data_IF_845630406907
#
_entry.id   IF_845630406907
#
_cell.length_a   1.000
_cell.length_b   1.000
_cell.length_c   1.000
_cell.angle_alpha   90.00
_cell.angle_beta   90.00
_cell.angle_gamma   90.00
#
_symmetry.space_group_name_H-M   'P 1'
#
loop_
_entity.id
_entity.type
_entity.pdbx_description
1 polymer ?
#
# COMPACT_ATOMS: atom_id res chain seq x y z
N UNK A 1 -14.99 -2.50 33.88
CA UNK A 1 -14.03 -2.19 32.77
C UNK A 1 -14.71 -1.07 32.24
N UNK A 2 -14.40 0.08 31.42
CA UNK A 2 -14.45 0.75 30.66
C UNK A 2 -14.08 0.49 29.37
N UNK A 3 -14.41 -0.52 28.25
CA UNK A 3 -14.33 -0.47 27.12
C UNK A 3 -14.49 1.08 26.47
N UNK A 4 -13.10 1.42 26.41
CA UNK A 4 -13.20 2.58 25.46
C UNK A 4 -13.60 2.68 24.03
N UNK A 5 -14.89 3.24 23.70
CA UNK A 5 -16.44 3.14 22.55
C UNK A 5 -14.86 4.07 21.71
N UNK A 6 -13.94 3.70 21.14
CA UNK A 6 -13.31 4.67 20.10
C UNK A 6 -14.33 4.53 18.62
N UNK A 7 -14.86 5.76 18.35
CA UNK A 7 -15.50 5.96 17.50
C UNK A 7 -14.63 5.17 15.98
N UNK A 8 -15.51 5.42 14.77
CA UNK A 8 -14.88 4.75 13.49
C UNK A 8 -13.42 5.27 13.35
N UNK A 9 -13.73 7.15 13.38
CA UNK A 9 -13.02 7.75 13.07
C UNK A 9 -11.80 7.41 13.63
N UNK A 10 -11.29 7.59 14.92
CA UNK A 10 -10.47 7.42 15.82
C UNK A 10 -9.46 6.03 15.48
N UNK A 11 -10.48 5.33 15.04
CA UNK A 11 -10.12 3.93 14.59
C UNK A 11 -9.20 3.83 13.64
N UNK A 12 -9.46 5.22 12.57
CA UNK A 12 -8.61 5.46 11.36
C UNK A 12 -7.55 5.77 11.20
N UNK A 13 -7.63 6.89 12.29
CA UNK A 13 -6.50 7.60 12.78
C UNK A 13 -5.19 6.61 13.44
N UNK A 14 -5.97 5.54 14.11
CA UNK A 14 -5.05 4.53 14.48
C UNK A 14 -4.39 3.67 13.83
N UNK A 15 -5.42 3.38 12.79
CA UNK A 15 -4.54 2.53 11.39
C UNK A 15 -3.82 2.80 10.39
N UNK A 16 -4.22 4.36 10.66
CA UNK A 16 -2.90 5.30 9.79
C UNK A 16 -1.56 5.10 10.53
N UNK A 17 -0.85 4.67 11.77
CA UNK A 17 0.29 4.80 12.20
C UNK A 17 0.43 3.08 12.02
N UNK A 18 -0.51 2.07 11.03
CA UNK A 18 0.32 0.82 10.91
C UNK A 18 1.06 1.15 9.52
N UNK A 19 2.49 0.74 9.50
CA UNK A 19 2.97 0.92 8.62
C UNK A 19 2.77 -0.89 7.81
N UNK A 20 2.99 -0.49 6.60
CA UNK A 20 3.07 -1.67 5.49
C UNK A 20 4.87 -2.66 5.58
N UNK A 21 4.74 -3.51 5.61
CA UNK A 21 5.99 -4.86 6.34
C UNK A 21 6.95 -4.63 5.08
N UNK A 22 6.51 -4.18 3.84
CA UNK A 22 7.21 -4.65 2.55
C UNK A 22 7.90 -3.07 2.40
N UNK A 23 7.06 -2.03 2.25
CA UNK A 23 7.25 -0.12 2.07
C UNK A 23 6.75 0.31 3.26
N UNK A 24 7.85 0.00 4.56
CA UNK A 24 7.57 0.62 5.62
C UNK A 24 7.28 2.40 5.74
N UNK A 25 7.64 3.00 4.71
CA UNK A 25 7.53 4.44 4.76
C UNK A 25 5.40 4.20 4.66
N UNK A 26 5.11 3.39 4.08
CA UNK A 26 3.59 3.46 3.71
C UNK A 26 2.89 2.73 5.06
N UNK A 27 1.89 3.66 5.19
CA UNK A 27 0.46 2.84 6.03
C UNK A 27 -0.72 2.06 5.20
N UNK A 28 -0.77 1.21 6.18
CA UNK A 28 -1.77 0.25 5.20
C UNK A 28 -3.30 1.29 5.28
N UNK A 29 -3.59 1.88 5.54
CA UNK A 29 -4.50 3.19 5.15
C UNK A 29 -3.75 4.46 3.26
N UNK A 30 -2.58 4.34 3.49
CA UNK A 30 -1.74 5.13 2.31
C UNK A 30 -2.04 4.41 1.16
N UNK A 31 -1.91 2.92 1.48
CA UNK A 31 -2.01 2.37 -0.12
C UNK A 31 -3.71 1.48 0.29
N UNK A 32 -4.68 2.33 0.90
CA UNK A 32 -5.74 1.51 0.54
C UNK A 32 -6.25 0.23 0.82
N UNK A 33 -5.55 -0.39 1.84
CA UNK A 33 -5.83 -1.87 2.28
C UNK A 33 -7.14 -1.79 3.25
N UNK A 34 -7.34 -0.74 3.75
CA UNK A 34 -8.42 -0.52 4.74
C UNK A 34 -9.43 -0.14 3.83
N UNK A 35 -10.64 -1.01 3.64
CA UNK A 35 -11.57 -0.86 2.88
C UNK A 35 -12.87 -0.04 4.39
N UNK A 36 -12.81 -1.01 5.05
CA UNK A 36 -14.21 -0.27 6.52
C UNK A 36 -13.68 -0.37 7.41
N UNK A 37 -14.48 0.08 8.47
CA UNK A 37 -14.44 -0.29 10.08
C UNK A 37 -15.88 0.14 10.42
N UNK A 38 -16.21 -0.97 10.83
CA UNK A 38 -17.45 -1.23 11.66
C UNK A 38 -17.32 -1.78 13.16
N UNK A 39 -18.07 -0.70 13.82
CA UNK A 39 -18.29 -0.84 15.52
C UNK A 39 -19.42 -0.50 15.97
N UNK A 40 -19.36 -2.14 16.53
CA UNK A 40 -20.90 -2.63 17.02
C UNK A 40 -19.83 -3.31 18.17
N UNK A 41 -20.76 -4.33 18.69
CA UNK A 41 -20.36 -4.86 19.45
C UNK A 41 -18.28 -5.33 19.60
N UNK A 42 -17.72 -5.55 19.02
CA UNK A 42 -16.43 -5.76 18.23
C UNK A 42 -15.77 -4.81 17.25
N UNK A 43 -14.46 -4.60 17.02
CA UNK A 43 -14.20 -3.33 16.17
C UNK A 43 -13.89 -4.90 14.58
N UNK A 44 -14.27 -4.63 13.75
CA UNK A 44 -14.35 -5.17 12.61
C UNK A 44 -13.69 -4.42 11.35
N UNK A 45 -12.74 -4.80 10.96
CA UNK A 45 -11.88 -4.03 10.50
C UNK A 45 -11.78 -5.03 8.73
N UNK A 46 -12.12 -4.08 7.68
CA UNK A 46 -12.18 -4.69 6.56
C UNK A 46 -11.15 -4.17 5.52
N UNK A 47 -10.37 -5.72 5.49
CA UNK A 47 -8.69 -5.17 4.40
C UNK A 47 -8.95 -6.26 3.03
N UNK A 48 -8.51 -5.38 2.28
CA UNK A 48 -8.11 -5.78 0.83
C UNK A 48 -6.55 -6.33 0.56
N UNK A 49 -6.33 -7.24 0.45
CA UNK A 49 -4.80 -7.19 0.08
C UNK A 49 -4.51 -6.99 -1.14
N UNK A 50 -3.60 -6.55 -1.40
CA UNK A 50 -2.85 -5.77 -2.68
C UNK A 50 -2.85 -7.01 -3.93
N UNK A 51 -2.66 -7.73 -3.69
CA UNK A 51 -2.90 -9.10 -4.54
C UNK A 51 -3.17 -10.34 -3.99
N UNK A 52 -3.59 -11.33 -4.52
CA UNK A 52 -4.28 -12.66 -4.26
C UNK A 52 -2.97 -13.56 -3.24
N UNK A 53 -2.25 -14.24 -2.48
CA UNK A 53 -1.33 -14.91 -1.76
C UNK A 53 -0.03 -13.79 -1.27
N UNK A 54 -0.46 -12.85 -0.88
CA UNK A 54 0.33 -12.05 -0.37
C UNK A 54 1.41 -12.26 0.78
N UNK A 55 2.14 -12.41 1.31
CA UNK A 55 3.05 -12.96 2.30
C UNK A 55 2.71 -12.02 3.28
N UNK A 56 2.69 -10.52 2.93
CA UNK A 56 2.37 -9.24 3.50
C UNK A 56 0.95 -9.58 4.64
N UNK A 57 -0.01 -10.28 3.81
CA UNK A 57 -1.62 -10.34 4.28
C UNK A 57 -1.59 -10.48 5.97
N UNK A 58 -0.98 -11.83 6.26
CA UNK A 58 -0.95 -12.25 7.97
C UNK A 58 -0.48 -11.28 8.46
N UNK A 59 0.69 -11.07 8.46
CA UNK A 59 1.64 -9.91 9.50
C UNK A 59 0.45 -8.40 9.29
N UNK A 60 -0.13 -8.03 8.53
CA UNK A 60 -1.12 -6.84 8.44
C UNK A 60 -1.74 -7.28 9.19
N UNK A 61 -2.66 -8.26 9.17
CA UNK A 61 -4.04 -8.36 10.06
C UNK A 61 -3.14 -8.40 11.53
N UNK A 62 -2.41 -9.73 12.26
CA UNK A 62 -1.59 -9.07 13.00
C UNK A 62 -1.18 -7.95 13.81
N UNK A 63 -0.68 -6.58 12.62
CA UNK A 63 -0.67 -5.52 13.37
C UNK A 63 -1.53 -4.71 13.53
N UNK A 64 -2.56 -4.85 12.43
CA UNK A 64 -4.18 -4.27 13.03
C UNK A 64 -4.52 -4.75 14.30
N UNK A 65 -4.81 -6.30 14.39
CA UNK A 65 -5.10 -6.78 15.63
C UNK A 65 -4.21 -6.16 16.72
N UNK A 66 -2.63 -6.11 16.82
CA UNK A 66 -2.15 -5.80 17.94
C UNK A 66 -2.12 -4.08 17.96
N UNK A 67 -2.25 -3.50 17.11
CA UNK A 67 -2.49 -1.85 17.00
C UNK A 67 -3.31 -1.11 17.91
N UNK A 68 -4.19 -2.26 17.64
CA UNK A 68 -6.02 -1.62 18.26
C UNK A 68 -6.09 -2.61 19.78
N UNK A 69 -5.66 -3.94 19.77
CA UNK A 69 -5.72 -3.61 21.40
C UNK A 69 -4.59 -3.73 22.03
N UNK A 70 -3.37 -2.85 21.86
CA UNK A 70 -2.75 -2.32 22.84
C UNK A 70 -3.42 -0.39 23.06
N UNK A 71 -4.24 0.11 22.37
CA UNK A 71 -5.42 1.71 22.55
C UNK A 71 -6.25 1.14 23.29
N UNK A 72 -6.51 -0.35 24.04
CA UNK A 72 -7.55 -0.92 24.48
C UNK A 72 -8.68 -1.83 23.93
N UNK A 73 -8.60 -1.78 22.62
CA UNK A 73 -9.80 -2.38 21.48
C UNK A 73 -10.11 -4.55 22.04
N UNK A 74 -10.97 -4.42 22.73
CA UNK A 74 -11.07 -5.67 23.50
C UNK A 74 -11.23 -6.97 22.61
N UNK A 75 -12.04 -6.63 21.39
CA UNK A 75 -12.47 -7.52 20.66
C UNK A 75 -11.92 -7.08 18.83
N UNK A 76 -11.39 -7.61 18.26
CA UNK A 76 -11.19 -7.19 17.04
C UNK A 76 -11.64 -8.17 16.01
N UNK A 77 -12.12 -8.11 14.83
CA UNK A 77 -12.29 -9.31 13.46
C UNK A 77 -11.91 -8.62 12.29
N UNK A 78 -11.07 -9.30 11.72
CA UNK A 78 -10.63 -9.10 10.51
C UNK A 78 -11.40 -9.65 9.37
N UNK A 79 -12.03 -8.75 8.54
CA UNK A 79 -12.65 -9.52 7.72
C UNK A 79 -11.99 -9.13 5.99
N UNK A 80 -11.89 -9.94 5.08
CA UNK A 80 -10.88 -9.88 3.94
C UNK A 80 -11.96 -9.62 2.99
N UNK A 81 -11.60 -8.44 1.78
CA UNK A 81 -12.15 -8.11 0.98
C UNK A 81 -11.38 -8.15 -0.04
N UNK A 82 -12.05 -9.64 -0.90
CA UNK A 82 -11.21 -9.74 -2.35
C UNK A 82 -12.51 -8.81 -3.46
N UNK A 83 -13.16 -8.58 -3.32
CA UNK A 83 -14.32 -7.76 -4.24
C UNK A 83 -14.85 -6.44 -3.98
N UNK A 84 -14.54 -5.52 -4.52
CA UNK A 84 -13.60 -5.46 -5.86
C UNK A 84 -11.92 -5.38 -5.45
N UNK A 85 -11.54 -6.32 -6.35
CA UNK A 85 -10.02 -6.09 -6.13
C UNK A 85 -9.22 -4.67 -6.01
N UNK A 86 -8.28 -4.94 -4.82
CA UNK A 86 -7.73 -3.84 -4.94
C UNK A 86 -6.70 -3.54 -6.07
N UNK A 87 -6.30 -2.25 -6.16
CA UNK A 87 -5.73 -1.47 -7.45
C UNK A 87 -4.61 -0.55 -6.57
N UNK A 88 -3.73 -0.16 -7.22
CA UNK A 88 -3.18 1.32 -7.04
C UNK A 88 -3.78 2.60 -7.23
N UNK A 89 -5.11 2.62 -8.12
CA UNK A 89 -5.94 3.63 -7.99
C UNK A 89 -6.11 4.02 -6.46
N UNK A 90 -6.49 3.24 -5.65
CA UNK A 90 -6.61 2.99 -4.11
C UNK A 90 -5.45 3.87 -3.32
N UNK A 91 -4.49 4.16 -3.91
CA UNK A 91 -3.35 4.45 -3.32
C UNK A 91 -3.67 6.21 -3.08
N UNK A 92 -3.47 6.37 -1.74
CA UNK A 92 -3.35 7.78 -1.17
C UNK A 92 -2.55 9.09 -2.00
N UNK A 93 -2.62 10.18 -2.62
CA UNK A 93 -1.90 10.88 -2.91
C UNK A 93 -0.69 11.24 -1.77
N UNK A 94 -0.81 11.36 -0.58
CA UNK A 94 0.31 10.92 0.23
C UNK A 94 0.71 10.03 0.35
N UNK A 95 0.47 8.88 0.01
CA UNK A 95 0.98 7.70 -0.31
C UNK A 95 1.78 7.64 -1.54
N UNK A 96 1.32 8.34 -2.39
CA UNK A 96 1.82 8.32 -3.65
C UNK A 96 3.40 9.62 -3.32
N UNK A 97 3.10 10.53 -2.43
CA UNK A 97 4.10 11.35 -2.04
C UNK A 97 5.41 10.53 -1.29
N UNK A 98 4.80 9.98 -0.06
CA UNK A 98 6.10 8.81 -0.02
C UNK A 98 6.92 8.08 -0.38
N UNK A 99 5.97 7.23 -1.53
CA UNK A 99 6.78 6.59 -2.74
C UNK A 99 8.21 7.27 -3.01
N UNK A 100 7.58 8.49 -3.56
CA UNK A 100 8.62 9.34 -4.41
C UNK A 100 9.58 9.69 -3.58
N UNK A 101 9.56 10.32 -2.34
CA UNK A 101 10.43 10.77 -1.43
C UNK A 101 11.29 9.64 -1.33
N UNK A 102 10.60 8.42 -0.97
CA UNK A 102 11.73 6.82 -0.41
C UNK A 102 12.31 6.57 -1.63
N UNK A 103 12.30 6.90 -2.62
CA UNK A 103 13.07 6.40 -4.23
C UNK A 103 12.47 5.61 -4.82
N UNK A 104 10.80 5.31 -4.54
CA UNK A 104 10.31 4.49 -5.52
C UNK A 104 9.14 5.45 -6.32
N UNK A 105 9.31 4.88 -7.57
CA UNK A 105 8.17 5.64 -8.53
C UNK A 105 7.18 4.72 -8.09
N UNK A 106 5.98 6.22 -8.06
CA UNK A 106 4.99 5.61 -7.74
C UNK A 106 3.91 5.58 -9.27
N UNK A 107 2.99 4.68 -8.75
CA UNK A 107 2.04 4.20 -9.92
C UNK A 107 0.83 5.05 -10.72
N UNK A 108 1.09 5.05 -12.12
CA UNK A 108 0.24 6.26 -12.15
C UNK A 108 -1.39 6.30 -12.16
N UNK A 109 -2.25 7.24 -11.88
CA UNK A 109 -3.87 6.61 -11.75
C UNK A 109 -4.24 6.48 -13.02
N UNK A 110 -5.09 5.76 -12.98
CA UNK A 110 -5.75 5.05 -14.57
C UNK A 110 -4.93 4.27 -15.33
N UNK A 111 -3.71 3.82 -14.82
CA UNK A 111 -2.75 2.98 -15.68
C UNK A 111 -3.43 1.61 -15.44
N UNK A 112 -3.69 1.23 -16.60
CA UNK A 112 -4.05 -0.56 -16.92
C UNK A 112 -2.69 -1.69 -17.49
N UNK A 113 -2.76 -2.83 -16.74
CA UNK A 113 -2.29 -3.92 -16.85
C UNK A 113 -1.76 -4.10 -18.24
N UNK A 114 -2.53 -3.35 -19.84
CA UNK A 114 -2.77 -3.50 -20.76
C UNK A 114 -1.36 -2.85 -21.79
N UNK A 115 -1.15 -1.52 -21.33
CA UNK A 115 -0.73 -0.39 -21.45
C UNK A 115 1.15 -1.00 -20.65
N UNK A 116 0.91 -1.71 -19.91
CA UNK A 116 2.16 -2.20 -19.09
C UNK A 116 2.85 -3.25 -20.22
N UNK A 117 2.23 -3.93 -20.58
CA UNK A 117 2.15 -5.15 -21.74
C UNK A 117 2.61 -4.36 -23.13
N UNK A 118 2.32 -3.89 -23.68
CA UNK A 118 1.76 -3.20 -25.22
C UNK A 118 2.38 -1.72 -25.33
N UNK A 119 2.92 -0.99 -24.16
CA UNK A 119 3.60 0.43 -24.02
C UNK A 119 5.09 0.67 -23.52
N UNK A 120 5.42 0.98 -24.17
CA UNK A 120 6.82 1.31 -23.69
C UNK A 120 6.33 2.66 -22.44
N UNK A 121 5.84 2.48 -21.18
CA UNK A 121 6.00 3.74 -20.24
C UNK A 121 6.88 3.78 -19.93
N UNK A 122 7.33 4.96 -20.23
CA UNK A 122 8.45 5.50 -19.55
C UNK A 122 7.79 6.21 -17.84
N UNK A 123 8.90 5.26 -17.25
CA UNK A 123 8.60 5.57 -15.69
C UNK A 123 9.58 7.09 -15.38
N UNK A 124 8.82 8.11 -15.07
CA UNK A 124 9.68 8.99 -14.53
C UNK A 124 10.74 8.43 -13.35
N UNK A 125 12.29 8.74 -13.13
CA UNK A 125 12.98 8.60 -12.58
C UNK A 125 12.59 9.65 -11.48
N UNK A 126 12.25 9.17 -9.39
CA UNK A 126 12.01 9.61 -8.63
C UNK A 126 12.80 10.48 -8.28
N UNK A 127 14.17 10.62 -8.62
CA UNK A 127 15.35 11.32 -8.31
C UNK A 127 15.41 12.53 -9.01
N UNK A 128 15.44 12.56 -10.16
CA UNK A 128 15.57 13.44 -11.30
C UNK A 128 14.69 13.76 -12.11
N UNK A 129 13.14 13.09 -12.15
CA UNK A 129 11.98 13.24 -12.81
C UNK A 129 12.38 13.10 -14.04
N UNK A 130 13.31 12.07 -14.79
CA UNK A 130 13.85 12.12 -15.88
C UNK A 130 12.99 10.85 -16.44
N UNK A 131 12.20 10.81 -17.66
CA UNK A 131 11.88 10.12 -18.24
C UNK A 131 12.70 8.68 -19.26
N UNK A 132 13.74 9.33 -19.50
CA UNK A 132 14.78 8.20 -20.15
C UNK A 132 15.35 7.09 -19.14
N UNK A 133 14.23 6.08 -18.81
CA UNK A 133 14.89 5.34 -17.91
C UNK A 133 14.57 3.96 -18.63
N UNK A 134 14.99 2.63 -17.93
CA UNK A 134 14.88 1.51 -18.58
C UNK A 134 14.60 0.54 -17.38
N UNK A 135 13.75 -0.52 -17.92
CA UNK A 135 13.49 -1.45 -17.31
C UNK A 135 14.43 -2.23 -17.12
N UNK A 136 15.32 -2.93 -16.11
CA UNK A 136 16.06 -4.17 -15.70
C UNK A 136 15.55 -5.24 -15.21
N UNK A 137 14.41 -5.44 -14.60
CA UNK A 137 14.03 -6.30 -13.93
C UNK A 137 12.47 -6.37 -13.89
N UNK A 138 11.10 -7.31 -13.95
CA UNK A 138 10.03 -7.22 -13.81
C UNK A 138 9.60 -7.49 -12.63
N UNK A 139 10.44 -7.54 -11.79
CA UNK A 139 10.62 -7.56 -10.34
C UNK A 139 11.60 -7.34 -9.67
N UNK A 140 11.32 -6.53 -8.93
CA UNK A 140 12.25 -5.70 -7.60
C UNK A 140 12.42 -6.86 -6.29
N UNK A 141 12.10 -5.87 -5.19
CA UNK A 141 12.72 -6.83 -3.71
C UNK A 141 11.60 -7.01 -3.21
N UNK A 142 10.14 -6.99 -3.99
CA UNK A 142 8.95 -7.65 -3.81
C UNK A 142 8.19 -7.47 -5.02
N UNK A 143 7.48 -8.44 -5.34
CA UNK A 143 6.82 -9.44 -5.97
C UNK A 143 5.31 -7.88 -6.87
N UNK A 144 5.44 -6.96 -5.98
CA UNK A 144 4.65 -5.80 -6.45
C UNK A 144 5.11 -4.59 -7.03
N UNK A 145 6.77 -4.60 -6.91
CA UNK A 145 7.92 -4.01 -7.61
C UNK A 145 8.61 -3.86 -9.07
N UNK A 146 9.35 -3.27 -9.63
CA UNK A 146 10.20 -3.96 -11.14
C UNK A 146 11.33 -2.67 -10.73
N UNK A 147 12.33 -3.15 -11.23
CA UNK A 147 13.63 -2.56 -11.02
C UNK A 147 13.66 -1.76 -12.55
N UNK A 148 14.25 -0.51 -12.18
CA UNK A 148 14.42 0.03 -12.77
C UNK A 148 16.03 1.14 -12.89
N UNK A 149 16.30 1.71 -13.77
CA UNK A 149 17.41 2.49 -14.15
C UNK A 149 17.27 3.99 -14.60
N UNK A 150 17.68 4.67 -14.37
CA UNK A 150 17.75 5.74 -14.85
C UNK A 150 18.96 6.13 -15.84
N UNK A 151 18.79 6.67 -17.32
CA UNK A 151 20.10 6.72 -17.60
C UNK A 151 20.50 7.82 -17.88
N UNK A 152 20.07 9.08 -17.03
CA UNK A 152 20.55 10.42 -17.15
C UNK A 152 21.32 11.05 -15.64
N UNK A 153 20.46 10.17 -14.56
CA UNK A 153 21.25 10.40 -13.23
C UNK A 153 21.84 8.70 -13.21
N UNK A 154 21.87 8.03 -13.77
CA UNK A 154 22.45 6.65 -13.48
C UNK A 154 21.64 5.90 -12.13
N UNK A 155 21.01 6.95 -11.57
CA UNK A 155 20.08 6.05 -10.28
C UNK A 155 19.47 4.71 -10.77
N UNK A 156 19.66 3.84 -10.04
CA UNK A 156 18.33 2.66 -9.84
C UNK A 156 17.71 2.92 -9.31
N UNK A 157 16.69 2.30 -9.26
CA UNK A 157 14.78 2.78 -8.79
C UNK A 157 13.86 1.79 -8.90
N UNK A 158 13.13 1.31 -7.98
CA UNK A 158 11.64 0.54 -8.24
C UNK A 158 10.71 1.33 -8.10
N UNK A 159 10.05 0.85 -9.28
CA UNK A 159 8.85 1.51 -9.73
C UNK A 159 7.55 0.47 -9.13
N UNK A 160 6.84 1.16 -8.46
CA UNK A 160 5.51 0.15 -7.64
C UNK A 160 4.64 0.06 -9.26
N UNK A 161 4.33 -1.24 -9.19
CA UNK A 161 3.58 -1.94 -10.61
C UNK A 161 1.74 -1.53 -10.78
N UNK A 162 1.01 -0.99 -11.42
CA UNK A 162 0.12 -0.70 -11.59
C UNK A 162 -0.81 -2.08 -11.67
N UNK A 163 -1.57 -2.19 -10.86
CA UNK A 163 -2.58 -3.37 -10.47
C UNK A 163 -3.88 -3.17 -10.52
#
# INVERSE_FOLDING_TARGET
MVTATAGRDEILVWLSEVADPEIPVLSITDLGIVRDVEVDDCVTVALAPTYSGCPATEVIEQSVIAALHDRGVAEVRIRRVLAPAWTTDWISAEGRAKLRDYGIAPPEKGGSKRELLYGQRRIPCPRCESTNTLAVSEFGSTACKASYKCNDCLEPFEYFKCI
#
